data_IF_574763131843
#
_entry.id   IF_574763131843
#
_cell.length_a   1.000
_cell.length_b   1.000
_cell.length_c   1.000
_cell.angle_alpha   90.00
_cell.angle_beta   90.00
_cell.angle_gamma   90.00
#
_symmetry.space_group_name_H-M   'P 1'
#
loop_
_entity.id
_entity.type
_entity.pdbx_description
1 polymer ?
#
# COMPACT_ATOMS: atom_id res chain seq x y z
N UNK A 1 -4.19 7.27 17.94
CA UNK A 1 -2.24 6.54 18.29
C UNK A 1 -1.82 5.37 17.37
N UNK A 2 -2.66 4.18 17.16
CA UNK A 2 -1.97 2.88 16.16
C UNK A 2 -1.48 3.91 14.77
N UNK A 3 -2.09 4.72 13.99
CA UNK A 3 -1.41 4.99 13.32
C UNK A 3 -0.04 5.83 12.74
N UNK A 4 -0.09 6.51 14.04
CA UNK A 4 1.21 7.16 14.54
C UNK A 4 2.75 6.30 15.14
N UNK A 5 1.85 5.25 15.31
CA UNK A 5 2.46 3.74 15.66
C UNK A 5 3.18 3.20 14.95
N UNK A 6 2.34 3.10 13.97
CA UNK A 6 2.62 2.01 12.46
C UNK A 6 4.12 2.86 11.58
N UNK A 7 3.61 4.32 11.72
CA UNK A 7 4.49 5.39 10.88
C UNK A 7 5.92 5.50 11.59
N UNK A 8 6.01 5.39 12.87
CA UNK A 8 7.09 5.36 13.96
C UNK A 8 8.02 4.07 13.57
N UNK A 9 7.48 3.03 13.66
CA UNK A 9 7.84 1.73 13.79
C UNK A 9 8.31 1.54 12.00
N UNK A 10 7.48 1.95 11.24
CA UNK A 10 8.37 1.98 9.20
C UNK A 10 9.56 2.41 9.53
N UNK A 11 9.69 4.34 9.73
CA UNK A 11 10.84 4.83 10.14
C UNK A 11 11.40 4.24 10.79
N UNK A 12 11.50 3.56 11.96
CA UNK A 12 12.71 3.10 13.07
C UNK A 12 13.10 1.78 12.03
N UNK A 13 12.10 0.90 10.98
CA UNK A 13 12.75 -0.41 10.64
C UNK A 13 13.71 0.26 9.14
N UNK A 14 13.40 1.28 8.48
CA UNK A 14 14.31 1.88 7.92
C UNK A 14 15.39 2.58 8.15
N UNK A 15 15.95 3.23 9.44
CA UNK A 15 16.87 3.44 9.94
C UNK A 15 17.69 2.09 10.63
N UNK A 16 17.10 1.02 10.88
CA UNK A 16 18.10 -0.27 11.39
C UNK A 16 18.26 -0.94 9.78
N UNK A 17 17.84 -0.76 9.12
CA UNK A 17 18.14 -1.34 7.53
C UNK A 17 17.31 -2.40 7.40
N UNK A 18 16.87 -2.93 8.60
CA UNK A 18 15.56 -3.76 7.73
C UNK A 18 14.62 -3.87 7.10
N UNK A 19 14.14 -3.23 6.37
CA UNK A 19 13.38 -2.84 5.46
C UNK A 19 14.14 -3.51 4.32
N UNK A 20 15.47 -2.71 4.08
CA UNK A 20 16.69 -2.99 2.70
C UNK A 20 16.71 -4.21 3.00
N UNK A 21 17.04 -4.81 4.23
CA UNK A 21 17.49 -6.55 4.39
C UNK A 21 16.48 -7.55 3.55
N UNK A 22 15.29 -7.09 4.27
CA UNK A 22 14.26 -7.74 3.80
C UNK A 22 14.14 -7.98 2.30
N UNK A 23 14.14 -6.79 1.90
CA UNK A 23 13.79 -6.70 0.13
C UNK A 23 14.66 -7.58 -0.40
N UNK A 24 15.71 -7.22 0.31
CA UNK A 24 17.19 -7.92 -0.82
C UNK A 24 17.52 -9.04 -0.57
N UNK A 25 16.61 -9.88 0.27
CA UNK A 25 16.32 -11.12 0.79
C UNK A 25 15.75 -12.02 0.09
N UNK A 26 14.19 -10.90 -0.70
CA UNK A 26 13.07 -11.51 -1.07
C UNK A 26 13.75 -11.51 -2.62
N UNK A 27 14.27 -10.29 -2.95
CA UNK A 27 14.46 -10.55 -4.24
C UNK A 27 15.47 -11.95 -5.53
N UNK A 28 16.62 -12.19 -4.34
CA UNK A 28 17.47 -12.99 -4.58
C UNK A 28 17.17 -14.17 -5.68
N UNK A 29 15.89 -15.28 -5.11
CA UNK A 29 15.21 -16.18 -5.83
C UNK A 29 14.61 -15.11 -7.44
N UNK A 30 14.46 -14.54 -7.56
CA UNK A 30 14.04 -13.64 -8.90
C UNK A 30 15.53 -13.74 -10.29
N UNK A 31 16.86 -13.64 -9.64
CA UNK A 31 17.56 -13.33 -10.55
C UNK A 31 18.18 -14.82 -11.38
N UNK A 32 17.56 -15.81 -10.54
CA UNK A 32 17.49 -17.66 -11.32
C UNK A 32 16.83 -17.62 -12.29
N UNK A 33 15.89 -16.88 -12.68
CA UNK A 33 14.60 -16.91 -13.44
C UNK A 33 15.18 -16.08 -15.00
N UNK A 34 14.93 -16.71 -16.14
CA UNK A 34 15.42 -16.24 -17.38
C UNK A 34 14.42 -15.51 -18.32
N UNK A 35 13.15 -15.79 -17.66
CA UNK A 35 12.45 -15.57 -18.63
C UNK A 35 11.83 -13.83 -18.20
N UNK A 36 12.02 -12.78 -19.21
CA UNK A 36 11.85 -11.47 -18.60
C UNK A 36 10.10 -11.07 -18.74
N UNK A 37 9.37 -11.25 -18.67
CA UNK A 37 7.51 -10.99 -18.35
C UNK A 37 7.17 -11.90 -17.04
N UNK A 38 7.58 -13.06 -16.92
CA UNK A 38 7.35 -14.04 -15.71
C UNK A 38 8.27 -13.72 -14.38
N UNK A 39 9.53 -12.99 -14.83
CA UNK A 39 10.08 -12.24 -13.52
C UNK A 39 9.88 -11.09 -12.92
N UNK A 40 8.74 -10.34 -13.89
CA UNK A 40 8.23 -9.13 -13.68
C UNK A 40 6.72 -8.86 -13.18
N UNK A 41 6.42 -10.61 -13.65
CA UNK A 41 5.11 -10.51 -12.94
C UNK A 41 5.37 -11.56 -11.57
N UNK A 42 6.35 -12.18 -11.02
CA UNK A 42 6.83 -12.72 -9.73
C UNK A 42 7.06 -11.57 -8.80
N UNK A 43 8.14 -10.29 -9.78
CA UNK A 43 8.44 -9.20 -9.07
C UNK A 43 7.34 -8.26 -8.53
N UNK A 44 5.96 -8.55 -9.02
CA UNK A 44 5.21 -7.87 -8.69
C UNK A 44 4.13 -8.68 -7.61
N UNK A 45 3.92 -9.91 -8.09
CA UNK A 45 3.36 -10.70 -6.63
C UNK A 45 4.14 -10.40 -5.42
N UNK A 46 5.49 -10.46 -5.32
CA UNK A 46 6.69 -9.89 -4.56
C UNK A 46 6.42 -8.60 -4.18
N UNK A 47 6.27 -7.47 -4.76
CA UNK A 47 5.47 -6.72 -4.62
C UNK A 47 4.91 -6.10 -3.23
N UNK A 48 3.29 -6.82 -3.89
CA UNK A 48 2.30 -6.96 -3.06
C UNK A 48 2.67 -7.87 -2.08
N UNK A 49 3.57 -8.84 -1.72
CA UNK A 49 3.86 -9.48 -0.54
C UNK A 49 4.55 -8.82 0.50
N UNK A 50 5.24 -8.02 -0.30
CA UNK A 50 5.96 -7.50 0.87
C UNK A 50 5.86 -5.56 1.02
N UNK A 51 4.31 -5.55 0.71
CA UNK A 51 3.30 -4.54 0.90
C UNK A 51 2.93 -4.52 2.30
N UNK A 52 3.10 -6.21 2.52
CA UNK A 52 1.65 -6.22 3.66
C UNK A 52 2.70 -6.10 4.71
N UNK A 53 3.97 -6.23 4.85
CA UNK A 53 5.22 -5.85 5.96
C UNK A 53 5.56 -4.52 5.46
N UNK A 54 5.69 -3.87 4.84
CA UNK A 54 6.38 -2.50 4.28
C UNK A 54 5.47 -1.37 3.94
N UNK A 55 4.20 -1.07 5.21
CA UNK A 55 2.67 -0.18 4.43
C UNK A 55 3.42 1.46 3.92
N UNK A 56 4.29 1.45 3.59
CA UNK A 56 5.47 2.60 2.99
C UNK A 56 5.11 2.62 1.30
N UNK A 57 4.28 2.93 0.67
CA UNK A 57 4.06 2.90 -0.77
C UNK A 57 5.33 3.24 -1.53
N UNK A 58 5.73 4.52 -1.02
CA UNK A 58 6.78 5.16 -1.11
C UNK A 58 7.99 4.80 -1.08
N UNK A 59 8.44 4.20 0.47
CA UNK A 59 9.36 3.51 0.87
C UNK A 59 9.63 2.40 0.06
N UNK A 60 8.18 1.63 0.30
CA UNK A 60 8.71 0.33 -0.22
C UNK A 60 8.87 0.53 -1.93
N UNK A 61 8.21 1.56 -2.96
CA UNK A 61 9.02 1.54 -4.55
C UNK A 61 10.33 1.85 -4.44
N UNK A 62 10.99 3.36 -3.44
CA UNK A 62 12.39 2.80 -3.64
C UNK A 62 13.24 2.22 -3.17
N UNK A 63 12.26 1.27 -2.25
CA UNK A 63 13.13 0.02 -1.95
C UNK A 63 13.30 -0.94 -3.33
N UNK A 64 12.31 -1.17 -3.87
CA UNK A 64 12.36 -1.60 -4.84
C UNK A 64 12.93 -1.37 -5.89
N UNK A 65 13.15 -0.11 -6.43
CA UNK A 65 13.93 0.47 -7.50
C UNK A 65 15.17 0.27 -6.80
N UNK A 66 16.08 0.07 -5.95
CA UNK A 66 17.32 -0.18 -5.74
C UNK A 66 17.56 -1.79 -6.20
N UNK A 67 16.38 -2.37 -6.06
CA UNK A 67 16.79 -3.84 -5.49
C UNK A 67 16.18 -4.75 -6.52
N UNK A 68 14.68 -4.64 -6.84
CA UNK A 68 13.96 -5.05 -8.07
C UNK A 68 14.62 -4.64 -9.20
N UNK A 69 14.29 -3.79 -9.12
CA UNK A 69 14.65 -3.17 -10.80
C UNK A 69 15.83 -3.31 -11.32
N UNK A 70 16.68 -3.27 -10.91
CA UNK A 70 17.80 -3.89 -11.42
C UNK A 70 18.18 -5.50 -12.17
N UNK A 71 17.60 -6.00 -11.26
CA UNK A 71 16.74 -7.78 -11.61
C UNK A 71 15.77 -7.90 -13.30
N UNK A 72 14.70 -7.05 -13.15
CA UNK A 72 13.90 -7.14 -13.99
C UNK A 72 14.35 -6.42 -15.51
N UNK A 73 15.79 -5.37 -15.31
CA UNK A 73 16.11 -4.43 -16.43
C UNK A 73 16.99 -5.64 -16.68
N UNK A 74 17.69 -6.63 -15.91
CA UNK A 74 19.18 -7.54 -16.37
C UNK A 74 18.20 -9.25 -17.24
N UNK A 75 17.24 -8.91 -16.78
CA UNK A 75 15.95 -10.27 -17.38
C UNK A 75 15.25 -9.55 -18.70
N UNK A 76 15.80 -8.39 -19.22
CA UNK A 76 15.57 -8.02 -20.21
C UNK A 76 14.16 -7.46 -20.35
N UNK A 77 13.60 -6.70 -19.16
CA UNK A 77 12.60 -5.71 -18.89
C UNK A 77 13.14 -4.40 -19.83
N UNK A 78 11.58 -3.88 -20.53
CA UNK A 78 12.11 -2.03 -20.57
C UNK A 78 12.27 -1.57 -19.38
N UNK A 79 12.92 -0.37 -18.85
CA UNK A 79 12.80 0.76 -17.56
C UNK A 79 11.45 0.62 -17.56
N UNK A 80 10.23 1.24 -18.47
CA UNK A 80 9.17 1.74 -18.34
C UNK A 80 8.40 1.09 -17.71
N UNK A 81 8.34 -0.96 -18.22
CA UNK A 81 7.57 -1.73 -17.71
C UNK A 81 7.86 -2.19 -16.16
N UNK A 82 9.50 -2.02 -15.81
CA UNK A 82 9.94 -2.43 -14.96
C UNK A 82 9.56 -1.27 -13.72
N UNK A 83 9.65 0.24 -14.22
CA UNK A 83 9.48 0.85 -13.13
C UNK A 83 7.45 1.37 -12.68
N UNK A 84 6.40 0.53 -13.77
CA UNK A 84 5.59 0.95 -13.80
C UNK A 84 4.81 -0.44 -12.96
N UNK A 85 5.38 -1.60 -13.08
CA UNK A 85 5.33 -2.98 -11.97
C UNK A 85 5.78 -2.37 -11.24
N UNK A 86 6.29 -1.90 -10.87
CA UNK A 86 6.94 -1.29 -9.76
C UNK A 86 5.94 -0.72 -8.33
N UNK A 87 5.90 0.40 -9.21
CA UNK A 87 4.63 1.49 -8.76
C UNK A 87 3.47 0.87 -8.41
N UNK A 88 2.85 -0.22 -9.47
CA UNK A 88 1.57 -1.06 -8.96
C UNK A 88 1.95 -1.81 -8.16
N UNK A 89 2.85 -2.71 -7.72
CA UNK A 89 2.75 -3.51 -6.09
C UNK A 89 2.89 -2.62 -5.03
N UNK A 90 4.16 -1.41 -5.26
CA UNK A 90 4.04 -0.69 -3.91
C UNK A 90 2.98 -0.18 -3.53
N UNK A 91 1.40 0.25 -4.29
CA UNK A 91 0.44 1.40 -3.89
C UNK A 91 -0.54 0.84 -3.42
N UNK A 92 -0.84 -0.78 -3.30
CA UNK A 92 -1.76 -1.82 -3.19
C UNK A 92 -2.87 -1.34 -2.06
N UNK A 93 -1.89 -0.81 -0.59
CA UNK A 93 -2.39 -0.65 0.60
C UNK A 93 -2.98 -2.12 1.25
N UNK A 94 -1.98 -3.31 1.05
CA UNK A 94 -3.03 -4.71 1.15
C UNK A 94 -1.94 -5.16 2.34
N UNK A 95 -2.75 -5.69 3.30
CA UNK A 95 -2.05 -6.05 4.52
C UNK A 95 -2.46 -5.46 5.68
N UNK A 96 -2.34 -6.01 6.99
CA UNK A 96 -2.76 -5.49 8.37
C UNK A 96 -1.64 -4.38 9.02
N UNK A 97 -0.99 -4.40 8.56
CA UNK A 97 0.23 -2.84 8.61
C UNK A 97 -0.20 -1.68 8.04
N UNK A 98 -0.65 -1.35 7.32
CA UNK A 98 -1.61 -0.09 6.67
C UNK A 98 -2.22 0.84 7.71
N UNK A 99 -1.79 2.09 7.67
CA UNK A 99 -2.28 2.91 8.15
C UNK A 99 -4.26 2.74 7.55
N UNK A 100 -4.42 2.31 6.17
CA UNK A 100 -5.78 2.19 5.81
C UNK A 100 -6.35 1.61 6.12
N UNK A 101 -6.01 0.26 6.91
CA UNK A 101 -6.40 -1.01 6.74
C UNK A 101 -6.76 -0.61 7.95
N UNK A 102 -5.94 0.01 9.30
CA UNK A 102 -6.30 -0.35 10.66
C UNK A 102 -7.36 1.04 11.16
N UNK A 103 -7.72 2.00 10.28
CA UNK A 103 -8.68 2.86 10.20
C UNK A 103 -10.23 1.93 9.43
N UNK A 104 -9.75 1.25 8.85
CA UNK A 104 -10.81 0.22 8.59
C UNK A 104 -11.47 -0.36 9.11
N UNK A 105 -10.46 -1.24 9.72
CA UNK A 105 -10.83 -2.06 11.10
C UNK A 105 -11.18 -1.08 12.53
N UNK A 106 -11.11 0.05 12.71
CA UNK A 106 -11.42 0.37 13.92
C UNK A 106 -12.93 1.10 13.25
N UNK A 107 -12.98 1.76 12.05
CA UNK A 107 -14.55 1.94 11.95
C UNK A 107 -15.12 1.02 12.11
N UNK A 108 -14.88 -0.22 11.58
CA UNK A 108 -15.79 -1.69 11.66
C UNK A 108 -15.95 -2.40 12.47
N UNK A 109 -15.28 -1.24 13.80
CA UNK A 109 -15.14 -2.45 15.31
C UNK A 109 -14.72 -3.56 14.90
N UNK A 110 -13.81 -4.11 14.10
CA UNK A 110 -13.17 -5.64 13.76
C UNK A 110 -11.94 -5.66 14.18
N UNK A 111 -10.93 -6.70 14.76
CA UNK A 111 -9.59 -6.69 14.76
C UNK A 111 -9.47 -7.01 13.46
N UNK A 112 -7.53 -5.84 13.46
CA UNK A 112 -7.16 -5.96 11.89
C UNK A 112 -6.70 -7.17 11.32
N UNK A 113 -6.25 -8.22 11.63
CA UNK A 113 -6.78 -9.10 11.64
C UNK A 113 -7.44 -9.95 10.32
N UNK A 114 -9.07 -9.99 11.54
CA UNK A 114 -9.94 -10.38 11.56
C UNK A 114 -10.72 -9.98 9.51
N UNK A 115 -10.38 -8.39 9.86
CA UNK A 115 -10.73 -7.86 8.80
C UNK A 115 -9.87 -8.17 7.57
N UNK A 116 -7.93 -8.10 7.99
CA UNK A 116 -7.50 -8.58 6.77
C UNK A 116 -7.97 -9.67 6.48
N UNK A 117 -8.29 -10.98 7.20
CA UNK A 117 -8.53 -12.37 6.44
C UNK A 117 -9.65 -12.78 5.73
N UNK A 118 -10.77 -12.13 6.47
CA UNK A 118 -12.39 -12.09 6.31
C UNK A 118 -12.87 -11.42 5.39
N UNK A 119 -12.05 -10.40 4.88
CA UNK A 119 -12.63 -9.14 4.41
C UNK A 119 -12.06 -8.43 3.24
N UNK A 120 -10.76 -7.95 3.44
CA UNK A 120 -9.73 -7.71 2.72
C UNK A 120 -9.40 -9.25 1.15
N UNK A 121 -8.55 -9.88 2.12
CA UNK A 121 -8.41 -11.31 1.33
C UNK A 121 -9.75 -11.57 0.49
N UNK A 122 -10.64 -11.44 1.02
CA UNK A 122 -11.89 -12.07 0.10
C UNK A 122 -11.61 -11.14 -1.34
N UNK A 123 -11.84 -10.44 -1.10
CA UNK A 123 -11.31 -9.26 -2.17
C UNK A 123 -10.37 -9.57 -3.31
N UNK A 124 -9.13 -9.62 -2.21
CA UNK A 124 -8.03 -9.76 -3.02
C UNK A 124 -7.85 -11.07 -3.26
N UNK A 125 -8.49 -12.12 -3.54
CA UNK A 125 -7.85 -13.80 -4.08
C UNK A 125 -8.93 -13.42 -5.66
N UNK A 126 -9.46 -12.39 -6.05
CA UNK A 126 -10.14 -12.48 -7.19
C UNK A 126 -9.25 -11.02 -8.00
N UNK A 127 -8.98 -9.92 -7.30
CA UNK A 127 -8.07 -8.99 -7.67
C UNK A 127 -6.66 -9.02 -8.01
N UNK A 128 -5.66 -10.11 -7.43
CA UNK A 128 -4.55 -9.99 -7.20
C UNK A 128 -4.33 -10.74 -8.58
N UNK A 129 -4.65 -11.90 -9.01
CA UNK A 129 -4.65 -12.97 -10.01
C UNK A 129 -5.01 -12.03 -11.34
N UNK A 130 -5.82 -10.96 -11.41
CA UNK A 130 -6.36 -10.00 -12.69
C UNK A 130 -5.40 -8.95 -12.71
N UNK A 131 -5.11 -8.57 -11.22
CA UNK A 131 -3.83 -7.75 -11.20
C UNK A 131 -2.57 -8.07 -12.38
N UNK A 132 -2.15 -9.46 -11.72
CA UNK A 132 -0.81 -10.56 -12.20
C UNK A 132 -1.17 -10.56 -13.91
N UNK A 133 -2.09 -11.07 -14.31
CA UNK A 133 -2.17 -11.15 -15.45
C UNK A 133 -2.45 -9.86 -16.19
N UNK A 134 -3.02 -9.02 -15.63
CA UNK A 134 -3.01 -7.78 -16.63
C UNK A 134 -1.76 -7.00 -16.86
N UNK A 135 -1.42 -6.76 -15.94
CA UNK A 135 0.36 -6.35 -16.04
C UNK A 135 1.42 -7.05 -16.59
N UNK A 136 0.93 -8.34 -16.55
CA UNK A 136 1.69 -9.33 -17.70
C UNK A 136 1.33 -8.85 -19.21
N UNK A 137 0.02 -9.15 -19.25
CA UNK A 137 -0.09 -8.97 -20.82
C UNK A 137 -0.23 -7.48 -21.41
N UNK A 138 -0.39 -6.26 -20.23
CA UNK A 138 -0.11 -4.70 -20.68
C UNK A 138 1.62 -4.91 -20.81
N UNK A 139 2.06 -5.23 -19.80
CA UNK A 139 3.48 -4.19 -19.96
C UNK A 139 4.00 -4.74 -21.45
N UNK A 140 3.97 -6.10 -22.05
CA UNK A 140 4.30 -7.24 -23.46
C UNK A 140 3.91 -6.57 -24.30
N UNK A 141 2.34 -5.82 -23.97
CA UNK A 141 1.72 -4.86 -25.69
C UNK A 141 2.63 -3.67 -25.58
N UNK A 142 2.66 -3.09 -24.41
CA UNK A 142 3.50 -1.62 -24.50
C UNK A 142 4.37 -1.77 -25.25
N UNK A 143 5.47 -2.63 -24.62
CA UNK A 143 6.69 -2.92 -25.23
C UNK A 143 7.20 -3.21 -26.72
N UNK A 144 6.13 -4.25 -26.98
CA UNK A 144 5.64 -4.18 -28.18
C UNK A 144 5.70 -3.11 -29.34
N UNK A 145 4.80 -2.30 -28.21
CA UNK A 145 3.62 -1.38 -29.13
C UNK A 145 4.83 0.19 -29.32
N UNK A 146 5.43 0.44 -28.47
CA UNK A 146 6.34 1.28 -27.85
C UNK A 146 7.94 1.11 -28.58
N UNK A 147 8.33 -0.23 -28.87
CA UNK A 147 9.47 -0.31 -29.63
C UNK A 147 9.22 -0.53 -30.87
N UNK A 148 8.31 -0.42 -31.41
CA UNK A 148 7.63 -0.43 -33.13
C UNK A 148 7.14 0.84 -33.69
N UNK A 149 7.22 1.79 -32.47
CA UNK A 149 6.73 3.39 -32.76
C UNK A 149 7.83 4.17 -32.74
N UNK A 150 9.52 3.62 -32.05
CA UNK A 150 10.27 4.05 -31.79
C UNK A 150 10.15 4.94 -30.52
N UNK A 151 9.60 4.61 -29.60
CA UNK A 151 9.50 5.27 -28.46
C UNK A 151 10.10 4.91 -27.38
N UNK A 152 10.62 3.52 -27.84
CA UNK A 152 11.87 3.14 -26.48
C UNK A 152 13.01 2.52 -27.50
N UNK A 153 14.06 2.44 -26.82
CA UNK A 153 15.09 2.00 -27.92
C UNK A 153 16.06 0.65 -27.26
N UNK A 154 16.86 0.22 -27.97
CA UNK A 154 17.72 -1.17 -27.26
C UNK A 154 18.19 -0.60 -25.69
N UNK A 155 18.49 0.75 -25.71
CA UNK A 155 19.02 1.42 -23.89
C UNK A 155 18.11 1.23 -23.25
N UNK A 156 16.74 1.52 -23.73
CA UNK A 156 15.91 1.48 -22.57
C UNK A 156 15.66 -0.30 -21.80
N UNK A 157 16.38 -1.13 -22.37
CA UNK A 157 16.05 -2.56 -21.43
C UNK A 157 17.95 -2.63 -21.36
N UNK A 158 18.43 -1.70 -21.30
CA UNK A 158 20.13 -1.49 -20.31
C UNK A 158 20.09 -0.82 -19.48
N UNK A 159 19.13 0.21 -19.01
CA UNK A 159 19.39 1.35 -18.32
C UNK A 159 19.02 1.42 -17.04
N UNK A 160 20.72 1.53 -16.44
CA UNK A 160 20.79 2.04 -15.18
C UNK A 160 19.77 2.67 -14.24
N UNK A 161 19.73 2.11 -12.94
CA UNK A 161 19.21 3.54 -11.91
C UNK A 161 20.30 4.70 -12.16
N UNK A 162 19.77 5.69 -12.03
CA UNK A 162 20.39 7.18 -11.96
C UNK A 162 20.46 7.01 -10.48
N UNK A 163 21.59 6.93 -9.46
CA UNK A 163 21.76 6.99 -7.90
C UNK A 163 21.03 8.35 -7.50
N UNK A 164 19.98 9.11 -7.73
CA UNK A 164 19.88 10.03 -7.53
C UNK A 164 19.83 9.68 -5.39
N UNK A 165 20.32 10.64 -4.87
CA UNK A 165 20.76 10.44 -3.63
C UNK A 165 19.45 10.70 -3.02
N UNK A 166 18.56 9.35 -3.02
CA UNK A 166 17.95 9.33 -1.72
C UNK A 166 18.37 9.31 -0.58
N UNK A 167 18.12 9.99 0.61
CA UNK A 167 18.09 10.17 1.43
C UNK A 167 19.00 8.93 2.24
N UNK A 168 20.31 8.82 2.42
CA UNK A 168 20.96 8.02 3.62
C UNK A 168 20.58 7.63 4.71
N UNK A 169 19.16 7.64 4.67
CA UNK A 169 18.78 7.70 6.57
C UNK A 169 18.74 6.23 6.52
N UNK A 170 19.35 5.41 6.64
CA UNK A 170 20.04 3.97 7.32
C UNK A 170 20.90 3.80 7.51
N UNK A 171 21.18 2.53 7.81
CA UNK A 171 22.48 1.93 7.57
C UNK A 171 22.52 0.63 6.44
N UNK A 172 23.09 1.31 5.63
CA UNK A 172 23.71 0.00 4.81
C UNK A 172 24.35 -1.75 5.14
N UNK A 173 24.85 -1.43 6.28
CA UNK A 173 24.93 -2.64 6.79
C UNK A 173 24.52 -3.62 7.32
N UNK A 174 23.52 -3.52 7.77
CA UNK A 174 22.31 -4.24 8.41
C UNK A 174 22.67 -5.90 7.78
N UNK A 175 22.62 -6.92 8.99
CA UNK A 175 22.67 -8.11 8.85
C UNK A 175 21.33 -8.99 7.98
N UNK A 176 21.66 -10.10 7.37
CA UNK A 176 20.70 -10.33 6.63
C UNK A 176 19.53 -11.09 7.46
N UNK A 177 19.65 -11.41 9.14
CA UNK A 177 18.21 -11.38 9.98
C UNK A 177 17.39 -10.56 10.42
N UNK A 178 18.23 -9.17 10.08
CA UNK A 178 17.33 -7.66 10.69
C UNK A 178 16.04 -8.05 9.51
N UNK A 179 15.90 -8.95 8.26
CA UNK A 179 14.65 -8.96 7.67
C UNK A 179 13.87 -9.76 8.54
N UNK A 180 13.44 -9.53 9.51
CA UNK A 180 12.87 -10.92 10.66
C UNK A 180 12.16 -9.38 11.27
N UNK A 181 12.53 -8.72 11.33
CA UNK A 181 12.09 -7.01 12.19
C UNK A 181 10.81 -6.94 11.81
N UNK A 182 10.48 -6.55 10.14
CA UNK A 182 9.47 -6.10 9.51
C UNK A 182 8.10 -6.69 10.18
N UNK A 183 8.99 -8.68 10.13
CA UNK A 183 7.85 -9.08 9.63
C UNK A 183 6.73 -9.83 11.34
N UNK A 184 8.28 -9.35 12.61
CA UNK A 184 7.66 -9.84 14.06
C UNK A 184 5.98 -8.92 14.59
N UNK A 185 5.62 -7.81 13.83
CA UNK A 185 3.70 -7.33 14.36
C UNK A 185 3.37 -8.23 13.47
N UNK A 186 3.45 -8.65 12.25
CA UNK A 186 2.41 -9.17 11.97
C UNK A 186 2.25 -10.62 12.50
N UNK A 187 3.32 -11.70 12.49
CA UNK A 187 3.28 -12.45 13.32
C UNK A 187 2.80 -12.30 14.54
N UNK A 188 2.83 -11.58 15.71
CA UNK A 188 2.55 -11.47 16.86
C UNK A 188 0.87 -10.96 16.38
N UNK A 189 0.36 -10.41 15.43
CA UNK A 189 -0.96 -10.08 15.56
C UNK A 189 -1.88 -11.49 15.35
N UNK A 190 -1.00 -12.47 14.08
CA UNK A 190 -1.98 -13.35 13.24
C UNK A 190 -1.58 -14.36 15.17
N UNK A 191 -0.54 -14.59 15.71
CA UNK A 191 -0.74 -15.56 16.40
C UNK A 191 -1.46 -15.30 17.87
N UNK A 192 -1.60 -13.76 18.40
CA UNK A 192 -2.47 -13.36 19.39
C UNK A 192 -3.73 -12.83 18.76
N UNK A 193 -3.83 -13.20 17.29
CA UNK A 193 -5.38 -12.91 16.95
C UNK A 193 -6.55 -13.87 17.77
N UNK A 194 -7.66 -13.30 17.49
CA UNK A 194 -9.15 -14.39 17.58
C UNK A 194 -8.85 -15.54 17.02
N UNK A 195 -8.52 -15.80 16.10
CA UNK A 195 -8.14 -16.86 15.53
C UNK A 195 -7.31 -18.16 16.05
N UNK A 196 -6.42 -18.21 16.23
CA UNK A 196 -5.45 -18.59 16.62
C UNK A 196 -5.51 -18.95 18.39
N UNK A 197 -5.32 -17.49 19.05
CA UNK A 197 -4.96 -17.66 20.36
C UNK A 197 -6.73 -16.73 21.01
N UNK A 198 -7.10 -17.57 21.63
CA UNK A 198 -8.92 -16.77 22.10
C UNK A 198 -8.41 -15.74 23.65
N UNK A 199 -7.38 -16.50 24.21
CA UNK A 199 -7.12 -15.98 25.81
C UNK A 199 -6.61 -14.36 26.09
N UNK A 200 -5.28 -14.08 25.04
CA UNK A 200 -4.89 -12.74 25.38
C UNK A 200 -5.20 -11.73 24.07
N UNK A 201 -6.25 -11.06 23.80
CA UNK A 201 -5.93 -9.52 22.41
C UNK A 201 -4.74 -8.75 22.37
N UNK A 202 -3.95 -9.04 21.21
CA UNK A 202 -2.81 -7.81 20.96
C UNK A 202 -3.00 -6.98 20.49
N UNK A 203 -3.12 -5.97 20.83
CA UNK A 203 -3.35 -4.52 19.91
C UNK A 203 -2.61 -4.18 19.08
N UNK A 204 -2.67 -3.32 17.90
CA UNK A 204 -1.39 -2.93 16.56
C UNK A 204 -0.25 -2.70 17.56
N UNK A 205 -0.46 -1.29 18.46
CA UNK A 205 0.46 -0.84 18.92
C UNK A 205 1.32 -1.20 19.65
N UNK A 206 0.30 -2.04 20.69
CA UNK A 206 1.32 -2.93 21.51
C UNK A 206 2.15 -4.06 21.04
N UNK A 207 1.73 -4.86 19.92
CA UNK A 207 2.55 -5.59 18.91
C UNK A 207 3.49 -4.43 18.20
N UNK A 208 3.28 -3.72 17.55
CA UNK A 208 4.99 -2.83 17.37
C UNK A 208 5.63 -2.23 17.96
N UNK A 209 5.08 -1.80 19.36
CA UNK A 209 6.33 -1.26 20.52
C UNK A 209 6.92 -2.47 21.08
N UNK A 210 6.43 -3.82 21.29
CA UNK A 210 7.52 -4.93 21.31
C UNK A 210 8.60 -5.46 20.34
N UNK A 211 7.91 -4.83 18.90
CA UNK A 211 8.83 -5.28 18.06
C UNK A 211 9.93 -4.51 17.55
N UNK A 212 9.26 -3.16 18.12
CA UNK A 212 10.51 -2.04 18.11
C UNK A 212 11.50 -2.26 19.49
N UNK A 213 10.57 -2.84 20.52
CA UNK A 213 11.57 -2.97 21.55
C UNK A 213 12.65 -3.91 21.34
N UNK A 214 11.80 -5.47 20.79
CA UNK A 214 12.88 -6.42 20.50
C UNK A 214 13.88 -5.82 19.77
N UNK A 215 13.59 -5.23 18.59
CA UNK A 215 14.79 -4.69 17.79
C UNK A 215 15.73 -3.59 18.44
N UNK A 216 15.36 -3.13 19.05
CA UNK A 216 16.28 -1.99 19.76
C UNK A 216 17.44 -2.84 20.69
N UNK A 217 16.81 -3.76 21.41
CA UNK A 217 17.57 -4.81 22.41
C UNK A 217 18.49 -5.34 21.70
N UNK A 218 18.08 -5.63 20.34
CA UNK A 218 19.03 -7.06 19.37
C UNK A 218 20.29 -5.73 18.79
N UNK A 219 19.61 -4.58 18.36
CA UNK A 219 20.91 -3.64 17.83
C UNK A 219 21.55 -3.32 18.65
N UNK A 220 21.44 -3.03 20.00
CA UNK A 220 22.21 -2.68 20.86
C UNK A 220 23.16 -3.97 21.22
N UNK A 221 22.62 -4.23 21.69
CA UNK A 221 23.48 -5.87 22.03
C UNK A 221 24.66 -6.41 20.99
N UNK A 222 24.48 -6.00 19.81
CA UNK A 222 25.03 -6.08 18.22
C UNK A 222 25.98 -4.96 18.02
N UNK A 223 25.73 -3.68 17.88
CA UNK A 223 26.50 -2.54 17.76
C UNK A 223 27.31 -1.83 18.95
N UNK A 224 26.59 -2.46 20.69
CA UNK A 224 27.13 -1.96 21.79
C UNK A 224 27.30 -0.50 21.53
N UNK A 225 26.56 0.65 20.52
CA UNK A 225 26.55 1.96 20.50
C UNK A 225 25.66 2.25 21.17
N UNK A 226 25.48 2.81 22.05
CA UNK A 226 24.05 3.07 23.00
C UNK A 226 23.22 4.07 21.95
N UNK A 227 24.35 5.28 21.72
CA UNK A 227 23.95 6.52 21.35
C UNK A 227 23.21 6.65 19.82
N UNK A 228 23.89 5.04 19.02
CA UNK A 228 23.29 5.58 17.70
C UNK A 228 21.78 5.05 17.79
N UNK A 229 21.77 3.79 18.83
CA UNK A 229 20.49 2.88 19.11
C UNK A 229 19.09 4.13 19.12
N UNK A 230 19.61 4.74 20.25
CA UNK A 230 18.92 6.15 20.81
C UNK A 230 18.35 6.97 19.75
N UNK A 231 19.58 7.04 19.08
CA UNK A 231 19.32 7.49 17.24
C UNK A 231 18.02 7.11 16.31
N UNK A 232 17.91 6.03 16.73
CA UNK A 232 17.07 5.23 16.14
C UNK A 232 15.55 5.07 16.10
N UNK A 233 15.51 5.47 18.15
CA UNK A 233 14.46 5.95 18.98
C UNK A 233 13.65 7.22 17.85
N UNK A 234 14.89 8.50 18.31
CA UNK A 234 14.12 9.80 17.51
C UNK A 234 13.89 9.69 16.01
N UNK A 235 14.26 8.51 15.15
CA UNK A 235 13.25 8.22 14.23
C UNK A 235 12.17 7.67 14.09
N UNK A 236 11.72 6.68 15.03
CA UNK A 236 10.66 6.61 15.47
C UNK A 236 9.72 7.58 16.04
N UNK A 237 9.93 8.21 16.88
CA UNK A 237 9.17 9.38 16.96
C UNK A 237 9.39 10.78 15.90
N UNK A 238 9.99 10.77 15.21
CA UNK A 238 10.34 11.79 14.00
C UNK A 238 8.89 11.05 13.02
N UNK A 239 8.96 9.48 12.95
CA UNK A 239 7.88 9.19 11.75
C UNK A 239 6.52 9.18 12.39
N UNK A 240 6.10 8.96 13.79
CA UNK A 240 5.07 9.79 14.43
C UNK A 240 4.81 10.82 13.86
N UNK A 241 5.78 11.99 14.63
CA UNK A 241 5.37 13.24 14.15
C UNK A 241 4.96 13.53 13.02
N UNK A 242 5.51 12.78 11.92
CA UNK A 242 5.49 13.47 10.40
C UNK A 242 3.86 12.94 10.23
N UNK A 243 3.24 11.44 10.36
CA UNK A 243 2.01 11.39 10.44
C UNK A 243 1.03 11.60 11.22
N UNK A 244 1.84 12.31 12.48
CA UNK A 244 0.53 13.51 13.02
C UNK A 244 0.20 14.58 12.27
N UNK A 245 0.81 15.19 11.88
CA UNK A 245 0.51 16.46 11.00
C UNK A 245 -0.12 16.43 9.77
N UNK A 246 0.62 15.08 8.81
CA UNK A 246 -0.07 14.83 7.70
C UNK A 246 -1.33 14.18 7.40
N UNK A 247 -1.76 13.21 8.32
CA UNK A 247 -2.40 12.08 8.21
C UNK A 247 -3.51 12.40 9.32
N UNK A 248 -3.10 12.06 10.63
CA UNK A 248 -4.21 12.02 12.01
C UNK A 248 -4.92 13.39 11.85
N UNK A 249 -4.45 14.55 11.22
CA UNK A 249 -4.91 16.23 11.31
C UNK A 249 -6.29 15.74 10.44
N UNK A 250 -5.96 15.16 8.83
CA UNK A 250 -6.79 14.99 7.94
C UNK A 250 -8.18 14.18 8.57
N UNK A 251 -7.57 12.68 9.21
CA UNK A 251 -8.59 12.16 9.68
C UNK A 251 -9.35 13.01 10.65
N UNK A 252 -9.15 13.65 11.89
CA UNK A 252 -9.83 14.54 12.20
C UNK A 252 -10.60 15.73 12.28
N UNK A 253 -10.19 15.85 11.02
CA UNK A 253 -10.64 17.59 10.21
C UNK A 253 -12.05 16.60 9.47
N UNK A 254 -11.57 15.33 8.87
CA UNK A 254 -12.78 14.48 8.44
C UNK A 254 -13.75 14.10 9.35
N UNK A 255 -13.49 13.46 10.45
CA UNK A 255 -14.69 13.00 11.35
C UNK A 255 -15.32 14.44 11.67
N UNK A 256 -14.73 15.65 11.80
CA UNK A 256 -15.14 17.10 12.32
C UNK A 256 -16.45 17.15 11.08
N UNK A 257 -15.99 17.03 9.89
CA UNK A 257 -16.93 17.68 8.64
C UNK A 257 -18.05 16.67 8.77
N UNK A 258 -17.59 15.57 8.94
CA UNK A 258 -18.86 14.36 8.52
C UNK A 258 -19.85 14.33 9.82
N UNK A 259 -19.12 14.88 10.75
CA UNK A 259 -20.49 14.87 11.95
C UNK A 259 -21.25 16.17 12.29
N UNK A 260 -20.85 17.23 11.37
CA UNK A 260 -21.58 18.18 10.40
C UNK A 260 -22.24 18.11 9.87
N UNK A 261 -21.71 17.19 8.89
CA UNK A 261 -22.98 16.92 7.64
C UNK A 261 -23.95 15.99 7.89
N UNK A 262 -23.70 14.96 9.27
CA UNK A 262 -24.80 13.94 9.78
C UNK A 262 -25.85 15.10 10.64
N UNK A 263 -25.43 16.36 11.26
CA UNK A 263 -26.62 17.26 11.92
C UNK A 263 -26.64 18.20 11.06
N UNK A 264 -26.31 18.08 10.25
CA UNK A 264 -27.01 19.39 9.27
C UNK A 264 -28.30 18.20 8.09
N UNK A 265 -28.46 17.44 8.26
CA UNK A 265 -29.40 16.42 7.60
C UNK A 265 -28.92 15.96 6.30
N UNK A 266 -27.94 16.50 5.68
CA UNK A 266 -27.03 16.00 4.31
C UNK A 266 -26.99 14.33 4.27
N UNK A 267 -26.50 13.82 5.16
CA UNK A 267 -26.35 12.11 4.72
C UNK A 267 -27.69 11.21 4.70
N UNK A 268 -29.05 12.21 5.57
CA UNK A 268 -30.37 11.65 5.68
C UNK A 268 -30.59 11.79 3.82
N UNK A 269 -30.77 13.19 3.81
CA UNK A 269 -30.97 13.55 2.39
C UNK A 269 -30.52 12.76 0.93
N UNK A 270 -29.11 12.65 1.26
CA UNK A 270 -28.91 11.63 0.06
C UNK A 270 -29.06 9.92 0.26
N UNK A 271 -29.37 9.83 1.53
CA UNK A 271 -30.04 8.47 1.91
C UNK A 271 -31.19 8.08 1.13
N UNK A 272 -32.19 8.99 1.70
CA UNK A 272 -33.22 9.47 1.27
C UNK A 272 -33.34 8.99 -0.20
N UNK A 273 -32.91 10.09 -1.30
CA UNK A 273 -33.00 9.87 -2.16
C UNK A 273 -32.44 9.29 -3.43
N UNK A 274 -31.91 7.80 -2.63
CA UNK A 274 -31.00 6.53 -2.92
C UNK A 274 -31.77 5.45 -2.35
N UNK A 275 -32.25 5.28 -0.89
CA UNK A 275 -32.87 4.19 -0.55
C UNK A 275 -34.34 3.99 -1.68
N UNK A 276 -34.84 5.15 -2.12
CA UNK A 276 -36.03 4.91 -3.06
C UNK A 276 -35.91 4.27 -4.04
N UNK A 277 -34.61 3.96 -4.37
CA UNK A 277 -34.08 2.89 -5.80
C UNK A 277 -33.78 1.66 -5.12
N UNK A 278 -34.92 0.33 -5.93
CA UNK A 278 -34.53 -0.80 -5.41
C UNK A 278 -33.20 -1.60 -5.06
N UNK A 279 -31.90 -0.58 -5.36
CA UNK A 279 -31.12 -0.96 -5.82
C UNK A 279 -30.09 0.08 -4.59
N UNK A 280 -30.57 0.44 -3.17
CA UNK A 280 -30.28 0.97 -2.49
C UNK A 280 -28.81 0.77 -2.12
N UNK A 281 -28.23 -0.23 -1.64
CA UNK A 281 -27.12 -0.45 -1.05
C UNK A 281 -26.06 -0.34 -2.07
N UNK A 282 -26.11 -1.22 -3.18
CA UNK A 282 -25.40 -0.99 -4.79
C UNK A 282 -25.63 0.79 -5.35
N UNK A 283 -26.11 1.37 -4.81
CA UNK A 283 -25.83 2.16 -5.78
C UNK A 283 -25.09 3.82 -4.66
N UNK A 284 -25.23 3.57 -3.20
CA UNK A 284 -24.61 4.42 -2.45
C UNK A 284 -23.37 3.51 -2.68
N UNK A 285 -22.59 2.37 -2.33
CA UNK A 285 -21.26 1.89 -2.39
C UNK A 285 -20.84 2.32 -4.13
N UNK A 286 -21.75 2.47 -4.98
CA UNK A 286 -21.32 3.07 -6.36
C UNK A 286 -20.51 4.43 -6.67
N UNK A 287 -21.62 5.25 -6.10
CA UNK A 287 -21.27 6.99 -5.41
C UNK A 287 -19.78 7.01 -5.11
N UNK A 288 -20.19 5.80 -3.57
CA UNK A 288 -18.69 6.25 -3.05
C UNK A 288 -17.85 5.67 -2.98
N UNK A 289 -17.44 4.64 -4.02
CA UNK A 289 -16.20 4.14 -4.90
C UNK A 289 -15.93 4.72 -6.10
N UNK A 290 -16.84 5.39 -6.74
CA UNK A 290 -16.52 6.61 -7.90
C UNK A 290 -15.48 7.55 -6.70
N UNK A 291 -16.11 8.10 -5.95
CA UNK A 291 -15.81 9.90 -5.31
C UNK A 291 -14.45 9.58 -5.02
N UNK A 292 -14.17 8.07 -4.21
CA UNK A 292 -13.01 7.52 -3.76
C UNK A 292 -11.92 7.39 -4.78
N UNK A 293 -12.15 7.10 -6.00
CA UNK A 293 -11.12 6.66 -7.02
C UNK A 293 -10.86 7.93 -7.51
N UNK A 294 -12.05 8.42 -8.10
CA UNK A 294 -11.85 9.96 -8.68
C UNK A 294 -11.17 11.27 -7.73
N UNK A 295 -11.01 11.05 -6.44
CA UNK A 295 -10.50 11.91 -5.53
C UNK A 295 -8.86 11.65 -5.64
N UNK A 296 -8.69 10.35 -5.17
CA UNK A 296 -6.88 9.29 -5.75
C UNK A 296 -6.22 9.47 -6.70
N UNK A 297 -7.47 9.59 -7.36
CA UNK A 297 -6.99 10.13 -9.12
C UNK A 297 -6.29 11.66 -9.10
N UNK A 298 -6.95 12.37 -8.95
CA UNK A 298 -7.06 13.85 -8.97
C UNK A 298 -5.69 14.47 -7.89
N UNK A 299 -6.24 13.94 -6.58
CA UNK A 299 -5.12 14.82 -5.89
C UNK A 299 -3.95 14.14 -5.89
N UNK A 300 -3.73 12.15 -6.19
CA UNK A 300 -2.33 11.60 -5.89
C UNK A 300 -2.08 10.83 -4.64
N UNK A 301 -3.63 11.25 -3.92
CA UNK A 301 -2.74 10.69 -2.54
C UNK A 301 -4.88 9.47 -1.92
N UNK A 302 -4.15 8.01 -2.26
CA UNK A 302 -4.83 7.25 -1.93
C UNK A 302 -5.39 7.39 -0.42
N UNK A 303 -4.34 7.69 0.57
CA UNK A 303 -4.81 7.42 2.21
C UNK A 303 -5.38 9.07 2.29
N UNK A 304 -5.28 10.11 1.40
CA UNK A 304 -6.02 11.51 1.42
C UNK A 304 -7.38 11.01 0.94
N UNK A 305 -8.01 10.88 -0.21
CA UNK A 305 -9.14 9.92 -0.68
C UNK A 305 -9.72 9.41 0.06
N UNK A 306 -8.99 8.03 0.90
CA UNK A 306 -9.81 6.96 1.63
C UNK A 306 -10.07 7.35 2.99
N UNK A 307 -9.31 8.41 3.71
CA UNK A 307 -9.65 8.50 5.21
C UNK A 307 -10.55 9.87 5.10
N UNK A 308 -10.34 10.70 3.83
CA UNK A 308 -11.47 11.66 3.73
C UNK A 308 -13.23 11.30 4.00
N UNK A 309 -13.51 10.05 3.59
CA UNK A 309 -14.63 9.32 3.14
C UNK A 309 -14.68 7.93 3.89
N UNK A 310 -14.15 7.43 4.58
CA UNK A 310 -13.85 6.01 5.25
C UNK A 310 -14.99 6.81 6.79
N UNK A 311 -14.81 7.87 6.92
CA UNK A 311 -15.87 7.84 8.20
C UNK A 311 -17.46 7.94 8.15
N UNK A 312 -17.62 8.31 7.12
CA UNK A 312 -18.86 8.46 6.36
C UNK A 312 -19.84 6.49 6.21
N UNK A 313 -18.52 5.59 5.55
CA UNK A 313 -19.29 4.41 5.21
C UNK A 313 -20.28 3.50 6.89
N UNK A 314 -20.04 3.47 7.37
CA UNK A 314 -20.27 2.87 8.74
C UNK A 314 -21.98 3.71 8.64
N UNK A 315 -22.01 4.69 8.90
CA UNK A 315 -23.35 4.97 8.50
C UNK A 315 -24.47 5.13 7.68
N UNK A 316 -23.86 5.32 6.41
CA UNK A 316 -24.11 4.76 4.95
C UNK A 316 -24.24 3.38 4.73
N UNK A 317 -23.60 2.48 4.96
CA UNK A 317 -23.75 1.05 5.22
C UNK A 317 -25.08 0.56 6.23
N UNK A 318 -25.32 1.02 7.23
CA UNK A 318 -26.08 0.86 8.24
C UNK A 318 -27.58 1.52 7.78
N UNK A 319 -27.61 2.47 7.12
CA UNK A 319 -28.84 2.86 6.32
C UNK A 319 -29.17 2.15 4.91
N UNK A 320 -28.52 1.47 4.45
CA UNK A 320 -28.81 0.02 3.39
C UNK A 320 -28.73 -1.03 4.12
N UNK A 321 -28.66 -1.26 5.12
CA UNK A 321 -28.60 -2.84 5.32
C UNK A 321 -27.78 -3.46 5.04
N UNK A 322 -26.30 -2.76 4.70
CA UNK A 322 -25.39 -3.37 4.31
C UNK A 322 -24.32 -3.73 5.04
N UNK A 323 -23.20 -4.35 5.08
CA UNK A 323 -21.73 -5.03 5.89
C UNK A 323 -21.31 -3.74 5.55
N UNK A 324 -20.61 -3.02 6.30
CA UNK A 324 -19.92 -1.64 6.74
C UNK A 324 -18.15 -1.92 6.31
N UNK A 325 -18.05 -3.52 6.63
CA UNK A 325 -16.83 -3.51 6.55
C UNK A 325 -16.52 -4.47 4.92
N UNK A 326 -17.76 -4.72 4.09
CA UNK A 326 -17.30 -4.59 2.93
C UNK A 326 -17.80 -3.55 1.93
N UNK A 327 -18.53 -2.99 2.44
CA UNK A 327 -18.08 -1.44 1.75
C UNK A 327 -16.99 -0.88 2.02
N UNK A 328 -16.16 -0.68 3.17
CA UNK A 328 -15.05 -0.33 3.33
C UNK A 328 -13.86 -0.73 2.85
N UNK A 329 -13.65 -2.35 2.99
CA UNK A 329 -12.29 -2.42 2.02
C UNK A 329 -12.18 -2.74 0.61
N UNK A 330 -13.06 -2.26 -0.15
CA UNK A 330 -13.12 -2.20 -1.78
C UNK A 330 -12.53 -0.63 -1.65
N UNK A 331 -13.00 0.30 -1.22
CA UNK A 331 -12.82 1.69 -1.17
C UNK A 331 -11.50 1.98 -0.60
N UNK A 332 -11.10 1.32 0.59
CA UNK A 332 -9.54 0.89 0.89
C UNK A 332 -8.67 0.68 -0.11
N UNK A 333 -9.02 -0.47 -0.41
CA UNK A 333 -8.17 -0.60 -1.80
C UNK A 333 -7.94 -0.16 -3.35
N UNK A 334 -9.01 0.41 -3.59
CA UNK A 334 -9.19 1.10 -4.94
C UNK A 334 -8.58 2.22 -4.43
N UNK A 335 -8.41 2.77 -3.50
CA UNK A 335 -7.77 4.29 -3.14
C UNK A 335 -6.54 4.34 -3.38
N UNK A 336 -5.60 3.37 -3.12
CA UNK A 336 -3.80 2.81 -3.29
C UNK A 336 -4.05 2.63 -5.28
N UNK A 337 -4.88 1.96 -5.63
CA UNK A 337 -5.14 1.65 -7.19
C UNK A 337 -5.08 2.89 -8.05
N UNK A 338 -6.23 3.80 -7.38
CA UNK A 338 -6.14 4.90 -8.30
C UNK A 338 -5.01 5.74 -8.01
N UNK A 339 -4.08 5.89 -6.84
CA UNK A 339 -2.87 6.71 -6.55
C UNK A 339 -1.94 6.54 -7.81
N UNK A 340 -1.77 4.99 -7.80
CA UNK A 340 -1.00 4.65 -8.89
C UNK A 340 -0.78 5.10 -10.46
N UNK A 341 -2.25 5.48 -10.60
CA UNK A 341 -2.44 6.02 -12.46
C UNK A 341 -2.57 7.16 -12.09
N UNK A 342 -2.38 8.25 -11.00
CA UNK A 342 -2.25 9.88 -11.07
C UNK A 342 -0.52 9.64 -11.51
N UNK A 343 -0.76 10.98 -12.50
CA UNK A 343 0.48 11.42 -12.34
C UNK A 343 1.27 12.79 -11.64
N UNK A 344 0.30 13.18 -10.56
CA UNK A 344 1.19 14.13 -9.63
C UNK A 344 0.77 13.39 -8.43
N UNK A 345 1.04 12.33 -8.13
CA UNK A 345 1.18 11.35 -7.10
C UNK A 345 2.62 11.12 -6.78
N UNK A 346 3.25 11.88 -5.46
CA UNK A 346 4.60 11.89 -4.93
C UNK A 346 5.46 10.80 -5.37
N UNK A 347 4.94 8.96 -4.94
CA UNK A 347 5.33 8.02 -5.64
C UNK A 347 5.62 7.94 -6.57
N UNK A 348 4.77 8.31 -7.95
CA UNK A 348 5.18 8.39 -9.34
C UNK A 348 5.97 9.15 -9.76
N UNK A 349 5.92 10.43 -9.34
CA UNK A 349 7.39 11.68 -9.64
C UNK A 349 8.20 10.76 -9.11
N UNK A 350 8.78 10.07 -8.14
CA UNK A 350 9.89 9.69 -7.07
C UNK A 350 10.13 8.64 -7.87
N UNK A 351 9.50 7.63 -8.29
CA UNK A 351 10.04 6.79 -9.43
C UNK A 351 10.23 7.03 -10.98
N UNK A 352 9.67 8.25 -11.00
CA UNK A 352 9.67 8.84 -12.43
C UNK A 352 10.93 9.65 -12.36
N UNK A 353 11.56 10.21 -11.46
CA UNK A 353 12.95 10.80 -11.31
C UNK A 353 14.15 9.72 -11.64
N UNK A 354 13.78 8.49 -10.23
CA UNK A 354 15.03 7.71 -10.46
C UNK A 354 15.13 6.95 -11.54
N UNK A 355 14.26 6.71 -12.65
CA UNK A 355 14.07 5.93 -14.04
C UNK A 355 14.25 7.01 -15.21
N UNK A 356 14.63 8.46 -15.03
CA UNK A 356 14.83 9.30 -16.33
C UNK A 356 13.81 9.19 -16.86
N UNK A 357 12.44 8.85 -16.35
CA UNK A 357 10.94 9.11 -17.09
C UNK A 357 10.00 10.06 -16.94
N UNK A 358 8.87 10.23 -17.27
CA UNK A 358 7.71 11.63 -17.32
C UNK A 358 7.01 10.49 -16.50
N UNK A 359 6.35 11.36 -15.28
CA UNK A 359 4.99 10.68 -15.16
C UNK A 359 3.74 10.40 -15.99
N UNK A 360 4.31 10.84 -16.84
CA UNK A 360 2.95 10.37 -17.69
C UNK A 360 3.04 9.51 -18.23
N UNK A 361 4.38 8.87 -18.89
CA UNK A 361 5.19 7.45 -19.63
C UNK A 361 4.88 6.66 -18.86
N UNK A 362 4.81 6.64 -17.14
CA UNK A 362 4.53 5.83 -16.22
C UNK A 362 3.08 5.58 -15.95
N UNK A 363 2.64 6.78 -15.70
CA UNK A 363 0.62 6.50 -15.69
C UNK A 363 0.15 5.44 -17.00
N UNK A 364 0.91 6.19 -18.36
CA UNK A 364 0.09 5.46 -19.31
C UNK A 364 0.18 3.64 -18.87
N UNK A 365 1.33 3.33 -18.69
CA UNK A 365 1.51 1.82 -18.27
C UNK A 365 0.27 1.20 -17.63
N UNK A 366 0.45 2.64 -16.45
CA UNK A 366 0.02 1.88 -15.01
C UNK A 366 -1.90 1.62 -15.09
N UNK A 367 -2.25 2.99 -15.80
CA UNK A 367 -3.84 3.09 -15.93
C UNK A 367 -4.49 1.70 -16.97
N UNK A 368 -4.62 1.09 -17.65
CA UNK A 368 -4.76 -0.24 -18.12
C UNK A 368 -4.83 -1.14 -17.05
N UNK A 369 -3.55 -1.59 -16.42
CA UNK A 369 -3.55 -2.28 -15.17
C UNK A 369 -4.05 -2.06 -14.18
N UNK A 370 -4.21 -1.06 -13.90
CA UNK A 370 -5.12 0.15 -12.30
C UNK A 370 -6.59 -0.64 -12.97
N UNK A 371 -7.19 -0.05 -14.22
CA UNK A 371 -8.67 -0.26 -14.41
C UNK A 371 -9.17 -1.12 -14.40
N UNK A 372 -8.45 -1.82 -14.81
CA UNK A 372 -9.12 -3.65 -14.98
C UNK A 372 -9.17 -4.15 -13.58
N UNK A 373 -8.08 -3.80 -12.67
CA UNK A 373 -7.77 -4.11 -11.09
C UNK A 373 -9.20 -3.79 -10.41
N UNK A 374 -9.58 -2.35 -10.36
CA UNK A 374 -10.61 -1.22 -9.58
C UNK A 374 -11.80 -1.88 -10.44
N UNK A 375 -11.95 -2.45 -11.83
CA UNK A 375 -13.25 -3.09 -12.49
C UNK A 375 -12.97 -4.20 -11.28
N UNK A 376 -12.32 -5.06 -11.37
CA UNK A 376 -12.17 -6.50 -10.80
C UNK A 376 -12.93 -6.25 -9.15
N UNK A 377 -12.06 -5.56 -8.39
CA UNK A 377 -12.46 -5.28 -6.85
C UNK A 377 -14.28 -4.29 -6.96
N UNK A 378 -14.73 -3.76 -8.08
CA UNK A 378 -16.19 -3.18 -7.95
C UNK A 378 -16.90 -4.54 -8.23
N UNK A 379 -16.64 -5.42 -9.07
CA UNK A 379 -17.32 -6.67 -9.31
C UNK A 379 -17.23 -7.33 -8.39
N UNK A 380 -16.30 -7.58 -7.64
CA UNK A 380 -16.00 -8.88 -6.64
C UNK A 380 -16.89 -8.10 -5.62
N UNK A 381 -16.99 -6.96 -5.21
CA UNK A 381 -17.53 -6.48 -4.20
C UNK A 381 -19.01 -6.40 -4.24
N UNK A 382 -19.66 -5.92 -5.27
CA UNK A 382 -21.39 -6.49 -5.39
C UNK A 382 -21.92 -7.50 -5.47
N UNK A 383 -20.71 -8.84 -5.47
CA UNK A 383 -21.40 -10.03 -4.50
C UNK A 383 -21.36 -9.82 -3.43
N UNK A 384 -20.42 -9.16 -2.69
CA UNK A 384 -20.86 -9.18 -1.26
C UNK A 384 -21.28 -8.15 -0.47
N UNK A 385 -22.09 -7.47 -1.18
CA UNK A 385 -22.86 -6.36 -0.37
C UNK A 385 -24.43 -6.85 -0.50
#
# INVERSE_FOLDING_TARGET
>A
MNIMAIAGFSCYMDYLGASRALVRLSVKPLQMIRSPYIVMTLGLALSLILNVFIPSAAGLGLLLMVSLYPVMISAGISRQAAAATILIGGCCCFGPSGANNLLAADLTKMHVMDFFLNVQWVIGWAVVPVMLIANYFAQKWFDKKDLAAGRITQADFEAQVTQAAGDKAGRDDAPAFYALFPLVPVVLLFVFSPLMYKGIRMEVVTALLTSAFVAFLIDLIRTRKLKDCIGGLKNYAQGMGKVFTSTVFLIVSAEVFTAGLMKSGGIATIIQSVTSMDSGAVAVFTVMFLIVVGSAFVTGSGNAAFFSFAPMIPDAAAAVGAQAAFMMSPLQLVSGMARSSSPVAGVVIAIAGLTGLEPFQLVRRTIPVMALSILATYLRSLMLI
#
